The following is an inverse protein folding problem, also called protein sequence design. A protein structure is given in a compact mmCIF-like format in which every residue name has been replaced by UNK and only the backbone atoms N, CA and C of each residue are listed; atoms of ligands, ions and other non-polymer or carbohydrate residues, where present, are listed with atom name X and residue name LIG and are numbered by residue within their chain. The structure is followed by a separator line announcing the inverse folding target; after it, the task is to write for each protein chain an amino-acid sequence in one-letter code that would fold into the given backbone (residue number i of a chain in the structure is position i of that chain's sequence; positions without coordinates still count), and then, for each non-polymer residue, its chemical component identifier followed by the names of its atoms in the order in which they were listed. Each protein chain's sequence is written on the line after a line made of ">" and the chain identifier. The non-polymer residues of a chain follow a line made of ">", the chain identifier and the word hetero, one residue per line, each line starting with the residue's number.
data_IF_933736015624
#
_entry.id   IF_933736015624
#
_cell.length_a   1.000
_cell.length_b   1.000
_cell.length_c   1.000
_cell.angle_alpha   90.00
_cell.angle_beta   90.00
_cell.angle_gamma   90.00
#
_symmetry.space_group_name_H-M   'P 1'
#
loop_
_entity.id
_entity.type
_entity.pdbx_description
1 polymer ?
#
# COMPACT_ATOMS: atom_id res chain seq x y z
N UNK A 1 -5.77 -30.93 -5.30
CA UNK A 1 -4.33 -31.23 -5.20
C UNK A 1 -3.54 -30.11 -6.11
N UNK A 2 -2.60 -30.19 -5.95
CA UNK A 2 -1.72 -29.55 -7.27
C UNK A 2 -1.39 -30.26 -8.45
N UNK A 3 -1.98 -29.74 -9.47
CA UNK A 3 -2.11 -30.78 -10.90
C UNK A 3 -0.51 -30.48 -11.25
N UNK A 4 0.39 -30.06 -11.04
CA UNK A 4 1.34 -30.02 -11.67
C UNK A 4 2.93 -29.27 -11.18
N UNK A 5 4.17 -30.25 -10.98
CA UNK A 5 5.29 -29.69 -10.58
C UNK A 5 6.42 -29.50 -11.60
N UNK A 6 7.02 -28.78 -11.32
CA UNK A 6 8.58 -28.63 -11.90
C UNK A 6 9.61 -28.49 -11.77
N UNK A 7 10.56 -29.29 -11.91
CA UNK A 7 11.63 -29.68 -10.78
C UNK A 7 13.14 -29.10 -12.05
N UNK A 8 13.47 -28.19 -12.21
CA UNK A 8 14.06 -27.48 -12.69
C UNK A 8 15.49 -28.27 -12.79
N UNK A 9 16.33 -28.38 -13.83
CA UNK A 9 17.93 -29.40 -13.78
C UNK A 9 18.80 -28.47 -13.07
N UNK A 10 19.46 -27.51 -12.41
CA UNK A 10 19.70 -26.81 -11.44
C UNK A 10 19.17 -26.10 -10.59
N UNK A 11 18.26 -27.18 -9.75
CA UNK A 11 17.35 -26.87 -8.80
C UNK A 11 18.62 -26.65 -7.57
N UNK A 12 19.57 -26.86 -7.12
CA UNK A 12 20.44 -26.57 -6.26
C UNK A 12 21.17 -25.07 -6.24
N UNK A 13 21.33 -24.52 -7.59
CA UNK A 13 21.53 -23.13 -7.80
C UNK A 13 20.46 -21.56 -8.11
N UNK A 14 19.46 -22.33 -7.66
CA UNK A 14 18.35 -21.06 -8.12
C UNK A 14 18.05 -20.50 -6.80
N UNK A 15 18.38 -20.56 -5.59
CA UNK A 15 18.34 -19.31 -4.84
C UNK A 15 19.69 -18.71 -5.05
N UNK A 16 20.45 -18.62 -5.78
CA UNK A 16 21.61 -17.70 -6.25
C UNK A 16 21.19 -17.24 -8.05
N UNK A 17 20.75 -18.46 -8.46
CA UNK A 17 19.93 -17.00 -9.89
C UNK A 17 18.69 -16.62 -9.09
N UNK A 18 18.20 -16.71 -8.43
CA UNK A 18 16.54 -15.45 -7.82
C UNK A 18 17.62 -14.39 -7.36
N UNK A 19 18.65 -14.27 -6.27
CA UNK A 19 18.90 -13.85 -5.59
C UNK A 19 19.74 -12.67 -7.00
N UNK A 20 20.55 -12.85 -8.04
CA UNK A 20 21.29 -12.50 -9.12
C UNK A 20 20.53 -11.72 -9.70
N UNK A 21 18.83 -11.64 -10.07
CA UNK A 21 17.71 -11.38 -10.82
C UNK A 21 17.12 -10.13 -9.98
N UNK A 22 17.36 -10.53 -8.68
CA UNK A 22 16.57 -9.99 -7.76
C UNK A 22 16.72 -7.75 -8.19
N UNK A 23 15.39 -7.15 -7.80
CA UNK A 23 16.06 -5.44 -7.84
C UNK A 23 16.40 -5.15 -6.29
N UNK A 24 17.42 -4.01 -6.27
CA UNK A 24 17.59 -3.49 -5.08
C UNK A 24 16.45 -3.01 -4.23
N UNK A 25 16.30 -3.44 -3.28
CA UNK A 25 15.26 -2.89 -2.60
C UNK A 25 15.83 -1.78 -1.21
N UNK A 26 15.41 -0.73 -0.71
CA UNK A 26 15.73 -0.60 0.48
C UNK A 26 14.22 -0.77 1.23
N UNK A 27 13.82 -0.70 2.30
CA UNK A 27 12.48 -0.61 2.88
C UNK A 27 12.35 0.19 4.28
N UNK A 28 11.80 1.08 4.56
CA UNK A 28 11.66 1.79 5.92
C UNK A 28 10.81 1.98 6.31
N UNK A 29 10.50 1.23 7.41
CA UNK A 29 8.99 1.58 8.17
C UNK A 29 9.42 2.67 9.18
N UNK A 30 7.77 3.20 9.66
CA UNK A 30 7.75 3.72 11.32
C UNK A 30 6.88 3.70 12.09
N UNK A 31 6.77 3.07 12.72
CA UNK A 31 5.30 2.80 13.75
C UNK A 31 4.43 4.14 13.94
N UNK A 32 3.17 3.92 13.48
CA UNK A 32 1.90 5.16 13.85
C UNK A 32 0.81 5.11 14.28
N UNK A 33 0.19 5.43 15.47
CA UNK A 33 -0.74 5.18 16.14
C UNK A 33 -2.11 6.48 15.73
N UNK A 34 -2.68 6.34 15.01
CA UNK A 34 -3.46 7.78 14.10
C UNK A 34 -4.82 7.00 14.27
N UNK A 35 -6.00 7.62 14.77
CA UNK A 35 -7.39 7.20 13.67
C UNK A 35 -7.80 8.18 12.25
N UNK A 36 -7.58 7.61 12.03
CA UNK A 36 -8.19 8.24 10.03
C UNK A 36 -10.14 8.66 10.35
N UNK A 37 -10.00 9.65 10.64
CA UNK A 37 -11.60 10.66 10.45
C UNK A 37 -11.91 10.60 9.16
N UNK A 38 -13.09 10.71 8.66
CA UNK A 38 -13.87 10.73 7.57
C UNK A 38 -14.05 12.08 7.14
N UNK A 39 -14.04 12.99 8.47
CA UNK A 39 -14.17 14.26 7.79
C UNK A 39 -13.01 14.84 6.83
N UNK A 40 -13.02 15.31 5.85
CA UNK A 40 -12.32 16.26 5.25
C UNK A 40 -11.40 17.27 5.79
N UNK A 41 -12.02 17.73 7.20
CA UNK A 41 -11.50 18.94 7.93
C UNK A 41 -10.20 18.26 8.54
N UNK A 42 -10.00 17.27 8.51
CA UNK A 42 -9.03 16.10 9.59
C UNK A 42 -7.37 16.00 9.14
N UNK A 43 -6.69 16.94 10.03
CA UNK A 43 -5.69 16.95 9.93
C UNK A 43 -4.46 15.46 9.64
N UNK A 44 -4.96 14.54 10.06
CA UNK A 44 -4.31 13.52 10.20
C UNK A 44 -3.50 12.56 8.98
N UNK A 45 -4.40 12.96 8.27
CA UNK A 45 -3.73 12.34 7.00
C UNK A 45 -3.09 13.10 6.28
N UNK A 46 -2.91 14.17 6.40
CA UNK A 46 -1.55 15.47 6.03
C UNK A 46 -0.33 14.94 6.62
N UNK A 47 -0.62 14.68 8.50
CA UNK A 47 0.53 14.09 8.96
C UNK A 47 1.31 12.94 8.21
N UNK A 48 0.40 11.90 8.09
CA UNK A 48 0.89 10.74 7.62
C UNK A 48 1.40 10.43 6.61
N UNK A 49 1.02 11.80 5.49
CA UNK A 49 1.26 12.10 4.30
C UNK A 49 3.03 12.69 4.38
N UNK A 50 3.42 13.75 5.24
CA UNK A 50 4.77 14.25 5.91
C UNK A 50 5.36 13.47 6.36
N UNK A 51 4.92 12.06 7.06
CA UNK A 51 5.80 11.25 7.52
C UNK A 51 6.73 9.87 6.74
N UNK A 52 5.52 9.91 5.84
CA UNK A 52 6.13 8.96 4.72
C UNK A 52 6.66 9.71 3.54
N UNK A 53 6.38 10.92 3.16
CA UNK A 53 7.82 11.96 2.60
C UNK A 53 9.19 11.92 3.34
N UNK A 54 8.98 11.96 4.58
CA UNK A 54 10.48 11.87 4.94
C UNK A 54 10.98 10.40 5.08
N UNK A 55 10.42 9.09 4.89
CA UNK A 55 10.82 8.16 5.03
C UNK A 55 11.15 7.56 3.77
N UNK A 56 10.57 8.23 2.59
CA UNK A 56 11.08 8.06 0.87
C UNK A 56 12.17 8.84 1.26
N UNK A 57 12.56 10.26 1.31
CA UNK A 57 13.77 10.86 1.38
C UNK A 57 14.78 10.38 1.71
N UNK A 58 14.91 9.64 3.34
CA UNK A 58 15.96 8.33 3.98
C UNK A 58 16.20 7.40 3.00
N UNK A 59 15.06 6.79 2.25
CA UNK A 59 15.13 5.35 1.45
C UNK A 59 16.02 5.81 0.22
N UNK A 60 15.42 6.85 -0.66
CA UNK A 60 16.42 7.92 -1.44
C UNK A 60 17.28 7.55 -0.97
N UNK A 61 17.86 8.99 -0.36
CA UNK A 61 19.41 8.87 0.26
C UNK A 61 20.01 7.91 0.47
N UNK A 62 19.34 6.19 1.15
CA UNK A 62 20.52 5.48 1.43
C UNK A 62 20.69 4.33 -0.14
N UNK A 63 19.86 4.62 -1.46
CA UNK A 63 20.38 4.37 -2.49
C UNK A 63 21.54 4.92 -3.22
N UNK A 64 21.28 6.24 -3.16
CA UNK A 64 21.91 7.33 -3.56
C UNK A 64 23.14 7.60 -3.17
N UNK A 65 23.60 7.13 -1.52
CA UNK A 65 24.83 6.92 -0.99
C UNK A 65 25.28 5.64 -1.39
N UNK A 66 24.46 4.43 -1.90
CA UNK A 66 25.14 3.26 -2.50
C UNK A 66 25.93 3.54 -3.98
N UNK A 67 25.34 4.10 -4.84
CA UNK A 67 25.73 4.94 -5.95
C UNK A 67 24.96 4.70 -6.81
N UNK A 68 23.32 4.42 -6.27
CA UNK A 68 22.45 4.53 -7.54
C UNK A 68 22.16 5.86 -7.69
N UNK A 69 21.62 6.44 -9.21
CA UNK A 69 21.51 7.49 -9.66
C UNK A 69 19.89 7.73 -9.36
N UNK A 70 19.29 8.79 -9.44
CA UNK A 70 18.09 9.13 -8.69
C UNK A 70 16.82 8.68 -9.41
N UNK A 71 17.32 9.05 -10.96
CA UNK A 71 16.56 8.55 -12.32
C UNK A 71 16.11 7.24 -12.12
N UNK A 72 17.09 6.55 -11.53
CA UNK A 72 16.65 4.73 -11.70
C UNK A 72 15.72 3.79 -10.33
N UNK A 73 15.64 5.24 -9.40
CA UNK A 73 15.00 5.02 -7.98
C UNK A 73 13.75 4.77 -8.08
N UNK A 74 12.50 4.15 -7.84
CA UNK A 74 11.35 4.09 -8.15
C UNK A 74 10.62 4.20 -6.36
N UNK A 75 9.93 4.92 -5.64
CA UNK A 75 9.53 5.42 -4.52
C UNK A 75 7.57 4.21 -4.37
N UNK A 76 7.93 3.87 -3.52
CA UNK A 76 6.10 2.73 -3.46
C UNK A 76 5.76 2.99 -1.64
N UNK A 77 4.96 3.95 -1.38
CA UNK A 77 4.54 3.94 -0.18
C UNK A 77 3.09 3.02 0.33
N UNK A 78 3.01 2.77 1.53
CA UNK A 78 2.27 2.24 1.84
C UNK A 78 1.74 2.52 3.38
N UNK A 79 0.53 2.18 3.75
CA UNK A 79 0.26 2.63 4.69
C UNK A 79 -0.44 1.04 5.59
N UNK A 80 -0.29 1.05 7.02
CA UNK A 80 -0.46 -0.35 7.42
C UNK A 80 -2.23 0.26 8.20
N UNK A 81 -3.33 0.13 8.03
CA UNK A 81 -4.41 0.76 8.55
C UNK A 81 -5.11 -0.92 9.05
N UNK A 82 -6.02 0.29 9.94
CA UNK A 82 -6.44 -0.97 10.49
C UNK A 82 -8.35 -0.65 10.86
N UNK A 83 -9.25 -1.61 11.03
CA UNK A 83 -10.58 -0.84 10.81
C UNK A 83 -11.02 -1.26 12.14
N UNK A 84 -11.41 -0.22 13.05
CA UNK A 84 -11.71 -0.40 14.29
C UNK A 84 -12.86 -1.44 14.68
N UNK A 85 -12.49 -2.19 15.99
CA UNK A 85 -13.06 -3.35 16.58
C UNK A 85 -12.50 -4.34 15.52
N UNK A 86 -11.58 -4.35 14.54
CA UNK A 86 -10.14 -5.57 14.35
C UNK A 86 -9.03 -5.81 14.79
N UNK A 87 -8.79 -6.82 15.01
CA UNK A 87 -7.29 -7.17 15.35
C UNK A 87 -6.28 -6.59 13.99
N UNK A 88 -6.33 -7.37 12.71
CA UNK A 88 -5.84 -7.25 11.38
C UNK A 88 -4.93 -5.73 10.95
N UNK A 89 -4.08 -5.58 10.49
CA UNK A 89 -3.52 -4.67 9.68
C UNK A 89 -3.38 -4.98 7.64
N UNK A 90 -3.95 -4.15 7.87
CA UNK A 90 -4.04 -4.38 5.99
C UNK A 90 -3.20 -3.14 5.62
N UNK A 91 -2.03 -3.84 4.70
CA UNK A 91 -1.19 -2.55 3.99
C UNK A 91 -1.85 -2.30 2.64
N UNK A 92 -1.97 -1.39 2.45
CA UNK A 92 -2.26 -0.34 1.61
C UNK A 92 -1.81 0.35 0.70
N UNK A 93 -1.63 0.26 -0.52
CA UNK A 93 -0.65 1.03 -1.27
C UNK A 93 -0.83 2.77 -1.44
N UNK A 94 -0.11 3.44 -1.79
CA UNK A 94 -0.90 4.71 -1.99
C UNK A 94 -1.83 5.12 -3.81
N UNK A 95 -2.43 5.37 -4.13
CA UNK A 95 -3.51 4.82 -4.93
C UNK A 95 -2.77 5.84 -6.37
N UNK A 96 -2.74 5.09 -7.41
CA UNK A 96 -2.01 5.40 -8.65
C UNK A 96 -2.70 6.77 -9.30
N UNK A 97 -2.27 8.04 -9.54
CA UNK A 97 -2.72 8.82 -10.36
C UNK A 97 -3.62 8.69 -11.22
N UNK A 98 -3.64 7.89 -12.67
CA UNK A 98 -4.35 7.30 -13.07
C UNK A 98 -5.16 5.78 -13.01
N UNK A 99 -6.20 5.62 -11.85
CA UNK A 99 -7.35 4.73 -11.69
C UNK A 99 -8.46 5.57 -11.63
N UNK A 100 -9.41 6.06 -12.45
CA UNK A 100 -11.10 6.43 -11.94
C UNK A 100 -11.12 4.46 -11.60
N UNK A 101 -11.08 4.19 -10.37
CA UNK A 101 -11.88 3.01 -9.91
C UNK A 101 -13.30 3.62 -9.68
N UNK A 102 -13.88 2.72 -11.03
CA UNK A 102 -15.78 3.06 -10.81
C UNK A 102 -15.75 2.51 -9.70
N UNK A 103 -16.49 3.42 -8.54
CA UNK A 103 -17.05 2.69 -7.42
C UNK A 103 -17.96 1.51 -7.53
N UNK A 104 -17.51 0.51 -8.04
CA UNK A 104 -18.61 -0.47 -8.42
C UNK A 104 -18.52 -1.01 -7.02
N UNK A 105 -19.89 -0.70 -6.83
CA UNK A 105 -20.58 -1.62 -5.83
C UNK A 105 -19.90 -2.57 -5.25
N UNK A 106 -19.28 -2.51 -3.89
CA UNK A 106 -17.93 -3.13 -3.71
C UNK A 106 -19.57 -4.26 -3.24
N UNK A 107 -19.27 -5.20 -2.80
CA UNK A 107 -20.55 -6.23 -2.23
C UNK A 107 -20.39 -6.40 -0.73
N UNK A 108 -19.40 -5.31 0.15
CA UNK A 108 -19.13 -5.23 0.97
C UNK A 108 -20.46 -4.37 1.63
N UNK A 109 -21.62 -4.98 2.19
CA UNK A 109 -22.96 -4.59 2.14
C UNK A 109 -22.77 -2.80 3.27
N UNK A 110 -22.09 -1.56 3.07
CA UNK A 110 -21.76 -0.44 3.70
C UNK A 110 -22.34 0.49 2.17
N UNK A 111 -23.36 0.16 1.99
CA UNK A 111 -23.90 1.69 1.38
C UNK A 111 -24.45 2.74 1.88
N UNK A 112 -23.34 3.48 2.15
CA UNK A 112 -23.74 5.27 2.08
C UNK A 112 -24.98 5.74 0.81
N UNK A 113 -26.56 4.97 1.48
CA UNK A 113 -27.54 5.45 0.94
C UNK A 113 -27.88 6.62 1.06
N UNK A 114 -27.59 7.62 0.12
CA UNK A 114 -27.93 9.21 0.25
C UNK A 114 -29.66 8.54 -0.29
N UNK A 115 -30.08 9.15 1.05
CA UNK A 115 -31.77 9.39 1.91
C UNK A 115 -32.43 9.96 0.11
N UNK A 116 -33.27 9.19 -0.45
CA UNK A 116 -34.16 9.93 -1.67
C UNK A 116 -35.69 9.68 -1.08
N UNK A 117 -36.39 10.33 -1.23
CA UNK A 117 -37.63 11.21 -0.45
C UNK A 117 -38.43 10.66 -0.69
N UNK A 118 -39.25 9.64 -0.69
CA UNK A 118 -40.51 8.79 -1.02
C UNK A 118 -41.11 8.52 0.44
N UNK A 119 -40.61 8.56 1.63
CA UNK A 119 -41.33 7.84 2.50
C UNK A 119 -41.73 8.75 3.71
N UNK A 120 -42.60 9.40 3.05
CA UNK A 120 -43.26 10.54 4.00
C UNK A 120 -44.94 10.19 3.29
N UNK A 121 -45.10 9.00 4.14
CA UNK A 121 -47.01 8.84 3.78
C UNK A 121 -47.20 7.69 4.21
N UNK A 122 -46.85 7.04 5.31
CA UNK A 122 -48.27 6.70 6.09
C UNK A 122 -48.17 6.57 7.81
#
# INVERSE_FOLDING_TARGET
>A
GISKIFIHRFAGILSAYGMGLADIVVEIQEPSVLVLAESSQDKSLKILLKKLDKLAENARTDLVEQGYKPEQIEIKRYLNLRYQGTDTALMVPEPEPKNNYDTGITNCGLGIAESSPELQKN
#
